data_IF_708822527994
#
_entry.id   IF_708822527994
#
_cell.length_a   1.000
_cell.length_b   1.000
_cell.length_c   1.000
_cell.angle_alpha   90.00
_cell.angle_beta   90.00
_cell.angle_gamma   90.00
#
_symmetry.space_group_name_H-M   'P 1'
#
loop_
_entity.id
_entity.type
_entity.pdbx_description
1 polymer ?
#
# COMPACT_ATOMS: atom_id res chain seq x y z
N UNK A 1 5.09 6.18 17.02
CA UNK A 1 4.80 6.96 15.75
C UNK A 1 4.31 5.75 14.80
N UNK A 2 3.36 5.68 14.08
CA UNK A 2 2.98 4.46 12.87
C UNK A 2 3.53 5.17 11.56
N UNK A 3 3.74 3.96 11.09
CA UNK A 3 4.11 4.29 9.60
C UNK A 3 2.82 5.05 8.46
N UNK A 4 1.70 4.46 9.10
CA UNK A 4 0.33 4.90 8.03
C UNK A 4 0.42 6.92 8.31
N UNK A 5 1.04 7.23 10.02
CA UNK A 5 0.83 8.23 10.33
C UNK A 5 1.56 9.22 9.98
N UNK A 6 2.98 8.46 9.28
CA UNK A 6 4.21 9.03 8.44
C UNK A 6 3.84 9.26 7.26
N UNK A 7 3.01 8.40 6.19
CA UNK A 7 2.97 8.46 4.70
C UNK A 7 1.21 9.02 4.53
N UNK A 8 1.06 9.70 3.41
CA UNK A 8 -0.15 10.38 3.29
C UNK A 8 -0.46 9.09 1.74
N UNK A 9 -1.59 8.42 1.92
CA UNK A 9 -2.60 7.64 1.16
C UNK A 9 -3.50 8.15 0.15
N UNK A 10 -3.26 8.51 -0.60
CA UNK A 10 -4.64 9.13 -1.20
C UNK A 10 -6.15 8.08 -1.24
N UNK A 11 -6.71 8.57 -1.82
CA UNK A 11 -7.97 7.66 -2.29
C UNK A 11 -7.64 6.37 -3.28
N UNK A 12 -8.80 5.55 -3.50
CA UNK A 12 -8.72 4.74 -4.57
C UNK A 12 -8.34 5.68 -5.54
N UNK A 13 -7.42 5.21 -6.98
CA UNK A 13 -7.56 5.67 -7.93
C UNK A 13 -8.73 5.09 -8.68
N UNK A 14 -9.22 4.28 -8.44
CA UNK A 14 -10.62 3.34 -9.60
C UNK A 14 -11.83 3.88 -9.20
N UNK A 15 -12.28 3.70 -7.60
CA UNK A 15 -13.34 4.29 -6.77
C UNK A 15 -13.32 4.99 -5.98
N UNK A 16 -12.33 5.75 -5.92
CA UNK A 16 -12.16 7.15 -4.81
C UNK A 16 -12.47 6.36 -3.35
N UNK A 17 -12.52 5.19 -2.92
CA UNK A 17 -12.96 4.55 -1.77
C UNK A 17 -11.98 4.76 -1.10
N UNK A 18 -11.38 4.76 0.55
CA UNK A 18 -11.06 4.56 1.23
C UNK A 18 -9.50 3.50 1.07
N UNK A 19 -8.42 3.61 1.64
CA UNK A 19 -7.10 2.93 1.78
C UNK A 19 -6.71 2.36 2.36
N UNK A 20 -5.91 1.40 2.84
CA UNK A 20 -5.06 1.13 3.85
C UNK A 20 -3.76 0.37 3.78
N UNK A 21 -2.51 1.06 4.02
CA UNK A 21 -1.26 0.03 3.75
C UNK A 21 -1.36 -1.31 4.92
N UNK A 22 -1.24 -2.25 4.65
CA UNK A 22 -1.01 -3.66 5.06
C UNK A 22 0.01 -4.66 4.70
N UNK A 23 0.52 -4.89 5.63
CA UNK A 23 1.55 -5.81 6.29
C UNK A 23 0.97 -6.77 5.83
N UNK A 24 1.82 -8.19 5.25
CA UNK A 24 1.59 -9.27 4.63
C UNK A 24 2.55 -10.00 5.32
N UNK A 25 2.28 -11.26 5.90
CA UNK A 25 3.65 -12.11 6.95
C UNK A 25 4.76 -12.14 7.55
N UNK A 26 4.55 -10.56 7.30
CA UNK A 26 5.24 -9.51 8.50
C UNK A 26 6.94 -9.85 7.69
N UNK A 27 6.68 -9.46 6.14
CA UNK A 27 7.80 -9.44 5.41
C UNK A 27 7.64 -8.74 3.93
N UNK A 28 6.60 -8.32 3.78
CA UNK A 28 5.91 -7.23 2.47
C UNK A 28 4.75 -6.45 3.14
N UNK A 29 5.00 -5.41 2.33
CA UNK A 29 3.93 -4.18 2.61
C UNK A 29 2.75 -3.73 0.68
N UNK A 30 1.68 -3.57 1.24
CA UNK A 30 1.08 -3.37 0.07
C UNK A 30 -0.02 -1.95 0.65
N UNK A 31 -0.87 -1.56 -0.61
CA UNK A 31 -1.68 -0.89 -0.15
C UNK A 31 -3.28 -1.19 -0.98
N UNK A 32 -4.58 -0.97 -0.11
CA UNK A 32 -5.60 -1.60 -0.57
C UNK A 32 -6.88 -0.51 -0.68
N UNK A 33 -7.42 -1.23 -1.25
CA UNK A 33 -8.90 -0.74 -1.22
C UNK A 33 -9.69 -1.62 -0.54
N UNK A 34 -10.38 -0.49 0.62
CA UNK A 34 -10.98 -1.38 0.97
C UNK A 34 -12.81 -1.32 0.62
N UNK A 35 -12.80 -0.82 -0.54
CA UNK A 35 -14.30 -0.57 -1.43
C UNK A 35 -14.06 -1.71 -2.65
N UNK A 36 -13.37 -1.30 -3.62
CA UNK A 36 -13.31 -1.93 -4.63
C UNK A 36 -12.06 -3.10 -5.05
N UNK A 37 -11.54 -3.11 -3.81
CA UNK A 37 -10.42 -4.49 -3.27
C UNK A 37 -9.15 -4.00 -4.36
N UNK A 38 -9.05 -3.20 -5.20
CA UNK A 38 -7.87 -2.57 -6.02
C UNK A 38 -6.55 -2.61 -5.02
N UNK A 39 -5.19 -2.93 -5.29
CA UNK A 39 -3.98 -3.22 -4.46
C UNK A 39 -3.03 -2.84 -5.10
N UNK A 40 -1.75 -2.50 -4.20
CA UNK A 40 -0.53 -2.29 -5.26
C UNK A 40 0.25 -3.98 -5.15
N UNK A 41 1.28 -3.49 -5.90
CA UNK A 41 1.93 -5.27 -5.76
C UNK A 41 2.93 -5.01 -4.39
N UNK A 42 3.08 -6.08 -3.91
CA UNK A 42 3.41 -6.93 -2.18
C UNK A 42 4.75 -6.26 -2.91
N UNK A 43 5.64 -5.54 -1.74
CA UNK A 43 7.17 -4.89 -1.37
C UNK A 43 7.56 -5.35 -0.22
N UNK A 44 8.29 -6.34 -0.71
CA UNK A 44 9.52 -6.77 0.50
C UNK A 44 10.07 -6.14 0.77
N UNK A 45 10.50 -6.61 2.72
CA UNK A 45 11.70 -6.36 3.19
C UNK A 45 12.16 -7.21 3.61
N UNK A 46 13.45 -6.99 4.35
CA UNK A 46 14.22 -8.30 5.30
C UNK A 46 14.55 -7.58 6.03
N UNK A 47 14.34 -6.41 6.99
CA UNK A 47 15.33 -5.92 7.78
C UNK A 47 14.37 -4.45 8.52
N UNK A 48 13.77 -4.76 9.65
CA UNK A 48 13.58 -3.35 10.24
C UNK A 48 13.42 -1.81 9.52
N UNK A 49 15.14 -1.83 8.97
CA UNK A 49 15.32 -1.27 8.16
C UNK A 49 15.12 -0.54 6.75
N UNK A 50 14.44 -1.67 6.50
CA UNK A 50 13.87 -1.65 4.87
C UNK A 50 12.53 -1.43 5.22
N UNK A 51 11.85 -1.81 6.57
CA UNK A 51 10.48 -1.53 6.46
C UNK A 51 9.68 -0.26 6.27
N UNK A 52 10.24 1.07 6.20
CA UNK A 52 9.99 2.18 5.98
C UNK A 52 9.88 2.32 4.68
N UNK A 53 10.83 2.07 4.38
CA UNK A 53 11.59 1.90 2.59
C UNK A 53 10.02 1.43 1.84
N UNK A 54 10.07 -0.33 2.06
CA UNK A 54 9.16 -0.48 1.82
C UNK A 54 7.90 0.16 1.80
N UNK A 55 7.58 0.32 2.91
CA UNK A 55 5.94 1.11 2.97
C UNK A 55 5.75 2.05 2.04
N UNK A 56 7.01 3.16 2.15
CA UNK A 56 7.15 4.08 1.13
C UNK A 56 6.79 3.80 -0.11
N UNK A 57 7.41 2.77 -0.62
CA UNK A 57 7.07 2.44 -2.30
C UNK A 57 5.74 2.02 -2.30
N UNK A 58 5.12 1.37 -1.70
CA UNK A 58 3.68 0.81 -1.57
C UNK A 58 2.95 2.10 -1.64
N UNK A 59 2.85 3.26 -0.63
CA UNK A 59 2.47 4.30 -0.92
C UNK A 59 2.29 4.83 -1.93
N UNK A 60 3.85 5.58 -2.44
CA UNK A 60 4.25 5.76 -3.92
C UNK A 60 3.55 5.20 -5.09
N UNK A 61 3.43 3.79 -4.71
CA UNK A 61 2.60 2.99 -6.34
C UNK A 61 1.49 3.24 -6.17
N UNK A 62 0.56 3.65 -4.97
CA UNK A 62 -0.67 3.93 -4.96
C UNK A 62 -0.98 5.23 -5.00
N UNK A 63 -0.49 6.00 -4.77
CA UNK A 63 -0.62 7.67 -4.99
C UNK A 63 -0.05 7.47 -6.65
N UNK A 64 0.64 6.94 -7.25
CA UNK A 64 0.73 7.10 -8.98
C UNK A 64 -0.31 6.09 -10.01
N UNK A 65 -1.15 5.67 -9.30
CA UNK A 65 -2.23 4.61 -9.69
C UNK A 65 -1.64 3.87 -10.39
N UNK A 66 -0.55 2.91 -9.62
CA UNK A 66 0.08 2.05 -9.80
C UNK A 66 -0.86 1.05 -9.33
N UNK A 67 -1.97 0.13 -9.64
CA UNK A 67 -2.18 -0.64 -8.98
C UNK A 67 -3.39 -1.42 -9.80
N UNK A 68 -3.32 -2.95 -9.00
CA UNK A 68 -4.03 -3.91 -9.74
C UNK A 68 -4.86 -4.24 -9.28
N UNK A 69 -6.32 -4.10 -10.06
CA UNK A 69 -7.92 -4.55 -9.84
C UNK A 69 -7.96 -6.13 -9.49
N UNK A 70 -8.58 -6.63 -8.24
CA UNK A 70 -8.85 -8.17 -8.13
C UNK A 70 -10.06 -8.41 -8.73
N UNK A 71 -10.60 -7.58 -8.96
CA UNK A 71 -11.70 -8.25 -10.57
C UNK A 71 -11.50 -8.87 -11.58
N UNK A 72 -11.97 -9.75 -11.68
CA UNK A 72 -11.61 -10.15 -13.22
C UNK A 72 -11.60 -9.57 -14.12
#
# INVERSE_FOLDING_TARGET
>A
MNIDEMLEISDCPLCEGGALLEEECGCSYYVMCLECGCHTVNIDFRSEQERLDAATRAVMLWNTGKVISSSP
#
